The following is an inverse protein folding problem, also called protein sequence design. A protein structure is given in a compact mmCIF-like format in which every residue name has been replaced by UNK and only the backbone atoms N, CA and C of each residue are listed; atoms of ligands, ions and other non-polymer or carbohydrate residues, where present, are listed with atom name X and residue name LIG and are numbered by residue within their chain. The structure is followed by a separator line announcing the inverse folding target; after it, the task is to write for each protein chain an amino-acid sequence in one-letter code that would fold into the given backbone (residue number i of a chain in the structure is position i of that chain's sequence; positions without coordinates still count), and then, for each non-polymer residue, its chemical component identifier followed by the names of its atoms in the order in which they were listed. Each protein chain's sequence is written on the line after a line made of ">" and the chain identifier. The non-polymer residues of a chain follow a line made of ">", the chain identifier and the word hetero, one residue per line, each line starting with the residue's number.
data_IF_185794286798
#
_entry.id   IF_185794286798
#
_cell.length_a   1.000
_cell.length_b   1.000
_cell.length_c   1.000
_cell.angle_alpha   90.00
_cell.angle_beta   90.00
_cell.angle_gamma   90.00
#
_symmetry.space_group_name_H-M   'P 1'
#
loop_
_entity.id
_entity.type
_entity.pdbx_description
1 polymer ?
#
# COMPACT_ATOMS: atom_id res chain seq x y z
N UNK A 1 -4.38 -9.08 23.68
CA UNK A 1 -3.10 -8.45 22.94
C UNK A 1 -2.76 -9.21 21.64
N UNK A 2 -2.35 -8.73 20.61
CA UNK A 2 -2.71 -9.81 19.04
C UNK A 2 -1.16 -8.94 18.49
N UNK A 3 -0.41 -10.12 18.39
CA UNK A 3 1.18 -10.23 17.82
C UNK A 3 1.18 -9.74 16.54
N UNK A 4 1.59 -8.62 16.00
CA UNK A 4 1.55 -8.17 14.81
C UNK A 4 2.90 -8.20 14.17
N UNK A 5 3.37 -9.52 14.15
CA UNK A 5 4.71 -9.96 13.87
C UNK A 5 4.35 -10.12 11.88
N UNK A 6 3.70 -8.93 11.32
CA UNK A 6 3.70 -9.13 9.98
C UNK A 6 4.54 -8.76 9.24
N UNK A 7 5.47 -8.95 7.93
CA UNK A 7 6.70 -8.63 7.53
C UNK A 7 6.30 -7.77 6.51
N UNK A 8 6.54 -7.31 5.78
CA UNK A 8 6.38 -5.28 4.93
C UNK A 8 6.93 -5.23 4.13
N UNK A 9 6.23 -4.42 2.99
CA UNK A 9 6.79 -4.35 1.40
C UNK A 9 5.71 -2.49 1.69
N UNK A 10 6.68 -1.44 1.55
CA UNK A 10 5.16 -0.52 1.09
C UNK A 10 5.01 -0.28 -0.51
N UNK A 11 3.57 0.24 -0.05
CA UNK A 11 3.34 0.73 -1.81
C UNK A 11 3.27 2.06 -1.25
N UNK A 12 3.59 2.86 -2.25
CA UNK A 12 3.70 4.61 -2.48
C UNK A 12 3.02 4.87 -3.64
N UNK A 13 1.95 5.50 -3.63
CA UNK A 13 2.10 6.99 -4.59
C UNK A 13 3.14 8.32 -4.55
N UNK A 14 3.49 8.37 -5.72
CA UNK A 14 4.32 9.46 -5.25
C UNK A 14 4.98 10.02 -7.25
N UNK A 15 5.49 11.59 -6.79
CA UNK A 15 6.26 12.17 -7.67
C UNK A 15 7.85 12.19 -7.17
N UNK A 16 8.84 11.98 -8.40
CA UNK A 16 10.37 12.10 -7.98
C UNK A 16 11.22 13.25 -7.19
N UNK A 17 11.99 12.43 -7.08
CA UNK A 17 13.52 11.37 -6.36
C UNK A 17 13.79 10.99 -5.32
N UNK A 18 14.53 10.07 -5.05
CA UNK A 18 15.14 9.05 -3.61
C UNK A 18 16.28 9.20 -3.50
N UNK A 19 15.85 8.38 -2.29
CA UNK A 19 17.43 7.22 -2.18
C UNK A 19 16.65 6.93 -0.88
N UNK A 20 17.01 4.95 -0.66
CA UNK A 20 17.15 4.25 0.28
C UNK A 20 17.51 3.14 -0.21
N UNK A 21 18.56 2.40 0.55
CA UNK A 21 19.05 1.42 0.13
C UNK A 21 18.09 -0.35 0.27
N UNK A 22 17.06 -0.77 -0.85
CA UNK A 22 16.53 -1.48 -1.00
C UNK A 22 16.11 -2.02 -2.26
N UNK A 23 15.49 -3.20 -2.57
CA UNK A 23 14.50 -4.07 -3.18
C UNK A 23 13.57 -2.85 -3.43
N UNK A 24 13.76 -2.11 -4.75
CA UNK A 24 12.82 -1.06 -5.01
C UNK A 24 12.51 -1.19 -6.62
N UNK A 25 11.12 -0.96 -6.67
CA UNK A 25 10.83 -1.12 -8.06
C UNK A 25 10.14 0.15 -8.21
N UNK A 26 9.83 0.70 -9.73
CA UNK A 26 8.95 2.20 -9.65
C UNK A 26 8.43 1.87 -11.03
N UNK A 27 6.99 2.53 -11.15
CA UNK A 27 6.42 2.53 -12.41
C UNK A 27 6.07 3.84 -12.26
N UNK A 28 5.86 4.90 -13.51
CA UNK A 28 5.25 6.01 -13.53
C UNK A 28 4.60 5.67 -14.49
N UNK A 29 3.10 5.90 -14.38
CA UNK A 29 1.95 6.51 -15.96
C UNK A 29 2.55 7.59 -16.68
N UNK A 30 2.51 7.41 -17.91
CA UNK A 30 2.74 8.48 -18.69
C UNK A 30 1.80 9.73 -18.58
N UNK A 31 2.47 10.96 -19.24
CA UNK A 31 1.31 11.55 -19.21
C UNK A 31 1.50 13.01 -17.66
N UNK A 32 1.44 14.06 -18.07
CA UNK A 32 1.27 15.37 -16.96
C UNK A 32 0.15 15.02 -15.88
N UNK A 33 0.62 14.91 -14.70
CA UNK A 33 -0.11 14.79 -13.32
C UNK A 33 -0.44 13.12 -13.04
N UNK A 34 -0.29 12.33 -14.36
CA UNK A 34 -0.23 10.98 -13.73
C UNK A 34 0.31 10.62 -12.53
N UNK A 35 -0.21 9.77 -11.90
CA UNK A 35 0.40 9.43 -10.63
C UNK A 35 1.62 8.07 -10.67
N UNK A 36 2.80 7.97 -9.98
CA UNK A 36 3.76 6.98 -10.17
C UNK A 36 3.49 6.14 -9.08
N UNK A 37 3.78 4.79 -8.88
CA UNK A 37 3.72 3.89 -7.63
C UNK A 37 5.52 3.59 -7.92
N UNK A 38 5.85 3.30 -6.00
CA UNK A 38 6.94 2.75 -6.25
C UNK A 38 6.72 1.36 -4.66
N UNK A 39 6.90 0.28 -5.05
CA UNK A 39 7.37 -0.64 -4.37
C UNK A 39 8.67 -0.58 -3.49
N UNK A 40 8.61 -0.63 -2.35
CA UNK A 40 9.46 -1.05 -1.63
C UNK A 40 10.00 -2.06 -0.54
N UNK A 41 10.71 -2.49 -0.82
CA UNK A 41 10.49 -4.17 0.08
C UNK A 41 11.92 -4.36 0.99
N UNK A 42 12.08 -4.76 2.30
CA UNK A 42 12.51 -5.23 3.02
C UNK A 42 13.04 -6.38 3.03
N UNK A 43 13.99 -7.31 2.72
CA UNK A 43 14.17 -8.65 3.35
C UNK A 43 15.06 -9.12 4.67
N UNK A 44 15.00 -8.06 5.02
CA UNK A 44 15.99 -8.26 6.56
C UNK A 44 15.19 -7.85 7.56
N UNK A 45 14.49 -8.96 8.40
CA UNK A 45 13.72 -9.22 9.60
C UNK A 45 13.88 -7.92 10.52
N UNK A 46 15.39 -7.41 10.63
CA UNK A 46 15.57 -6.12 11.62
C UNK A 46 15.44 -4.90 10.79
N UNK A 47 14.70 -4.42 9.64
CA UNK A 47 13.97 -3.24 9.22
C UNK A 47 12.88 -3.41 8.73
N UNK A 48 12.04 -4.16 9.23
CA UNK A 48 10.27 -4.62 9.50
C UNK A 48 9.80 -2.72 10.01
N UNK A 49 8.99 -2.59 9.49
CA UNK A 49 8.12 -1.57 9.90
C UNK A 49 7.55 -1.66 10.55
N UNK A 50 6.23 -0.73 11.32
CA UNK A 50 4.85 -1.15 11.68
C UNK A 50 3.94 -0.18 10.58
N UNK A 51 2.89 0.08 10.74
CA UNK A 51 1.89 0.61 9.72
C UNK A 51 2.50 1.77 9.75
N UNK A 52 2.34 2.46 10.74
CA UNK A 52 2.59 4.01 11.47
C UNK A 52 4.53 4.53 11.09
N UNK A 53 5.18 3.55 10.97
CA UNK A 53 6.74 3.70 10.22
C UNK A 53 6.55 3.75 9.03
N UNK A 54 5.72 2.88 8.43
CA UNK A 54 5.46 2.71 6.97
C UNK A 54 4.86 3.77 6.67
N UNK A 55 3.86 4.94 6.91
CA UNK A 55 3.42 5.79 6.71
C UNK A 55 4.38 7.00 6.95
N UNK A 56 4.94 6.84 7.77
CA UNK A 56 6.01 8.33 7.86
C UNK A 56 7.13 7.55 6.63
N UNK A 57 7.59 7.06 6.91
CA UNK A 57 8.81 6.98 5.90
C UNK A 57 8.52 7.05 4.16
N UNK A 58 6.69 7.10 4.13
CA UNK A 58 6.07 7.31 2.52
C UNK A 58 6.24 9.20 2.27
N UNK A 59 5.83 9.42 3.82
CA UNK A 59 5.60 10.76 3.70
C UNK A 59 6.56 11.65 3.96
N UNK A 60 7.75 11.16 4.08
CA UNK A 60 9.68 11.24 4.49
C UNK A 60 9.79 11.33 2.70
N UNK A 61 9.23 10.61 2.23
CA UNK A 61 9.52 10.39 0.62
C UNK A 61 8.54 11.05 -0.33
N UNK A 62 8.32 12.23 0.05
CA UNK A 62 7.12 13.06 -0.47
C UNK A 62 6.11 12.35 -0.97
N UNK A 63 5.60 11.15 -0.36
CA UNK A 63 4.23 10.25 -1.15
C UNK A 63 3.67 9.86 -0.19
N UNK A 64 2.71 8.93 -0.48
CA UNK A 64 1.72 8.12 0.42
C UNK A 64 1.44 7.06 0.80
N UNK A 65 1.08 6.37 1.42
CA UNK A 65 0.72 4.74 1.46
C UNK A 65 -0.44 4.69 -0.03
N UNK A 66 -0.43 3.62 -0.40
CA UNK A 66 -1.09 3.68 -2.04
C UNK A 66 -2.40 3.54 -1.33
N UNK A 67 -3.48 4.51 -2.05
CA UNK A 67 -4.52 3.99 -2.43
C UNK A 67 -5.12 3.57 -3.64
N UNK A 68 -5.97 2.30 -3.08
CA UNK A 68 -6.49 1.45 -4.83
C UNK A 68 -8.07 1.56 -4.97
N UNK A 69 -7.91 3.01 -6.42
CA UNK A 69 -9.11 3.66 -6.35
C UNK A 69 -9.88 3.04 -7.49
N UNK A 70 -9.56 1.89 -8.72
CA UNK A 70 -9.32 1.24 -9.76
C UNK A 70 -8.67 -0.56 -10.15
N UNK A 71 -9.41 -0.82 -10.98
CA UNK A 71 -8.97 -2.92 -11.30
C UNK A 71 -7.67 -2.07 -12.11
N UNK A 72 -7.46 -0.92 -12.91
CA UNK A 72 -6.43 -1.13 -13.52
C UNK A 72 -5.10 -0.43 -12.41
N UNK A 73 -5.38 0.25 -11.44
CA UNK A 73 -4.29 0.23 -10.61
C UNK A 73 -3.91 -1.25 -9.85
N UNK A 74 -5.02 -1.84 -9.49
CA UNK A 74 -4.53 -3.20 -8.44
C UNK A 74 -3.48 -4.34 -9.79
N UNK A 75 -4.20 -3.65 -10.83
CA UNK A 75 -3.20 -4.55 -11.93
C UNK A 75 -1.41 -4.04 -12.35
N UNK A 76 -1.18 -3.16 -12.06
CA UNK A 76 -0.33 -2.15 -11.65
C UNK A 76 0.63 -2.66 -10.45
N UNK A 77 -0.08 -2.71 -9.06
CA UNK A 77 0.40 -3.11 -8.38
C UNK A 77 1.37 -4.70 -7.78
N UNK A 78 -0.06 -5.64 -8.76
CA UNK A 78 0.11 -7.00 -8.80
C UNK A 78 1.44 -7.08 -9.65
N UNK A 79 1.53 -6.33 -10.85
CA UNK A 79 2.46 -6.71 -11.54
C UNK A 79 3.96 -6.08 -11.03
N UNK A 80 4.06 -4.93 -10.01
CA UNK A 80 5.09 -4.69 -9.26
C UNK A 80 5.85 -6.10 -8.48
N UNK A 81 4.44 -6.64 -7.78
CA UNK A 81 4.33 -7.55 -6.52
C UNK A 81 5.19 -8.61 -7.11
N UNK A 82 4.80 -9.24 -8.69
CA UNK A 82 5.36 -10.01 -9.43
C UNK A 82 6.72 -9.98 -9.87
N UNK A 83 7.24 -8.28 -10.65
CA UNK A 83 8.65 -8.14 -10.76
C UNK A 83 9.53 -8.60 -9.69
N UNK A 84 9.48 -7.73 -8.26
CA UNK A 84 10.22 -7.91 -7.38
C UNK A 84 10.13 -9.29 -6.32
N UNK A 85 9.70 -10.21 -6.88
CA UNK A 85 9.53 -11.89 -6.39
C UNK A 85 10.18 -11.65 -4.96
N UNK A 86 9.17 -10.47 -3.64
CA UNK A 86 9.41 -10.73 -2.89
C UNK A 86 9.44 -12.78 -2.39
N UNK A 87 10.02 -12.61 -1.73
CA UNK A 87 10.91 -14.38 -0.65
C UNK A 87 9.47 -14.58 -0.03
N UNK A 88 8.51 -13.64 0.40
CA UNK A 88 7.54 -13.57 1.68
C UNK A 88 7.12 -12.33 2.12
N UNK A 89 5.87 -12.11 2.54
CA UNK A 89 5.42 -11.35 3.26
C UNK A 89 3.97 -10.16 2.45
N UNK A 90 3.87 -9.33 3.64
CA UNK A 90 2.48 -8.22 3.14
C UNK A 90 2.94 -7.31 3.18
N UNK A 91 2.02 -6.56 2.61
CA UNK A 91 2.24 -5.06 1.92
C UNK A 91 1.40 -4.37 2.57
N UNK A 92 2.31 -2.93 2.85
CA UNK A 92 1.13 -2.17 3.50
C UNK A 92 0.58 -1.00 2.39
N UNK A 93 -1.10 -1.14 2.64
CA UNK A 93 -1.64 0.24 1.63
C UNK A 93 -2.41 0.96 2.61
N UNK A 94 -2.50 2.11 2.00
CA UNK A 94 -2.70 3.45 3.10
C UNK A 94 -4.27 2.98 3.56
N UNK A 95 -4.75 1.83 3.97
CA UNK A 95 -6.10 1.29 3.97
C UNK A 95 -6.39 1.52 5.55
N UNK A 96 -6.85 2.48 6.57
CA UNK A 96 -7.10 2.09 7.97
C UNK A 96 -8.50 2.10 8.26
N UNK A 97 -8.89 1.38 9.58
CA UNK A 97 -10.23 1.41 10.37
C UNK A 97 -10.07 2.46 10.96
N UNK A 98 -11.70 3.46 10.76
CA UNK A 98 -11.55 4.21 11.98
C UNK A 98 -12.27 3.05 13.03
N UNK A 99 -11.71 3.87 14.49
CA UNK A 99 -11.98 3.86 15.85
C UNK A 99 -14.01 3.84 15.35
N UNK A 100 -14.90 2.59 15.07
CA UNK A 100 -16.20 2.97 15.54
C UNK A 100 -16.29 2.50 16.63
N UNK A 101 -16.45 3.37 17.39
CA UNK A 101 -17.37 2.85 19.01
C UNK A 101 -18.44 2.16 18.10
N UNK A 102 -18.59 0.25 18.34
CA UNK A 102 -19.95 0.56 18.98
C UNK A 102 -20.65 0.26 17.85
N UNK A 103 -20.19 0.24 16.75
CA UNK A 103 -21.31 -0.23 15.53
C UNK A 103 -21.34 -1.71 15.35
N UNK A 104 -22.60 -2.37 15.50
CA UNK A 104 -23.22 -3.94 15.70
C UNK A 104 -23.63 -3.80 13.98
N UNK A 105 -23.28 -3.07 13.56
CA UNK A 105 -23.37 -3.14 11.46
C UNK A 105 -23.11 -4.58 11.27
N UNK A 106 -23.60 -5.41 10.41
CA UNK A 106 -22.93 -6.60 9.40
C UNK A 106 -22.03 -5.49 8.36
N UNK A 107 -22.17 -4.45 8.18
CA UNK A 107 -21.27 -3.62 6.86
C UNK A 107 -20.13 -2.94 7.22
N UNK A 108 -19.03 -4.05 7.82
CA UNK A 108 -17.67 -3.73 8.23
C UNK A 108 -17.26 -2.42 6.95
N UNK A 109 -17.57 -2.65 5.68
CA UNK A 109 -16.92 -1.45 4.67
C UNK A 109 -17.13 -0.18 5.46
N UNK A 110 -18.09 0.36 6.03
CA UNK A 110 -18.14 1.89 6.37
C UNK A 110 -17.17 2.23 7.35
N UNK A 111 -16.38 1.27 7.72
CA UNK A 111 -15.50 1.22 8.84
C UNK A 111 -14.15 1.53 8.60
N UNK A 112 -13.97 1.74 7.25
CA UNK A 112 -12.54 2.01 6.55
C UNK A 112 -12.40 2.93 6.06
N UNK A 113 -11.55 3.98 6.12
CA UNK A 113 -10.93 4.78 5.34
C UNK A 113 -9.46 4.54 4.24
N UNK A 114 -9.00 5.61 3.43
CA UNK A 114 -7.81 6.27 3.56
C UNK A 114 -6.86 7.00 3.46
N UNK A 115 -6.04 6.70 4.16
CA UNK A 115 -5.01 7.84 4.20
C UNK A 115 -4.93 9.10 3.50
N UNK A 116 -4.93 9.19 1.93
CA UNK A 116 -4.99 10.03 1.62
C UNK A 116 -6.41 10.85 1.44
N UNK A 117 -7.46 10.23 1.85
CA UNK A 117 -9.09 11.13 1.49
C UNK A 117 -9.60 10.52 0.38
N UNK A 118 -9.25 9.48 -0.17
CA UNK A 118 -9.91 9.04 -1.45
C UNK A 118 -11.06 8.43 -0.84
N UNK A 119 -12.12 8.35 -1.28
CA UNK A 119 -13.58 7.65 -1.30
C UNK A 119 -13.42 6.94 -1.91
N UNK A 120 -12.63 6.06 -2.34
CA UNK A 120 -12.79 4.91 -3.59
C UNK A 120 -13.67 3.71 -2.44
N UNK A 121 -14.67 3.43 -3.43
CA UNK A 121 -15.73 2.10 -3.32
C UNK A 121 -14.98 0.84 -4.09
N UNK A 122 -13.88 1.48 -4.67
CA UNK A 122 -13.03 -0.08 -4.98
C UNK A 122 -12.79 -1.02 -4.06
N UNK A 123 -13.23 -1.96 -4.45
CA UNK A 123 -13.14 -3.42 -3.93
C UNK A 123 -12.09 -3.79 -4.25
N UNK A 124 -10.92 -4.95 -3.52
CA UNK A 124 -9.86 -5.46 -4.01
C UNK A 124 -10.52 -6.75 -4.28
N UNK A 125 -10.88 -7.38 -5.57
CA UNK A 125 -11.71 -8.50 -5.90
C UNK A 125 -9.82 -9.62 -6.18
N UNK A 126 -9.72 -10.71 -5.34
CA UNK A 126 -8.87 -11.24 -6.09
C UNK A 126 -9.37 -11.78 -6.83
N UNK A 127 -7.93 -11.65 -8.12
CA UNK A 127 -8.57 -12.28 -9.48
C UNK A 127 -8.66 -13.75 -9.27
N UNK A 128 -9.47 -14.26 -9.03
CA UNK A 128 -10.11 -16.10 -9.31
C UNK A 128 -10.99 -15.65 -10.40
N UNK A 129 -10.36 -16.26 -11.78
CA UNK A 129 -10.66 -16.51 -12.95
C UNK A 129 -10.21 -16.21 -14.12
N UNK A 130 -9.88 -16.93 -14.40
CA UNK A 130 -9.32 -17.63 -16.19
C UNK A 130 -9.25 -18.80 -16.15
#
# INVERSE_FOLDING_TARGET
>A
ERDETGIQALVVNRHQPAKMDLLTIRVCKAGKGKPCYKLAYFSELRRRLNFMEAELACRRDGGQLLSVESASEQKIIEQLITELRPTDGDFWIGLRRGNGEGDNSSDCSSQYYWLDGSKSTFRWERSENS
#
